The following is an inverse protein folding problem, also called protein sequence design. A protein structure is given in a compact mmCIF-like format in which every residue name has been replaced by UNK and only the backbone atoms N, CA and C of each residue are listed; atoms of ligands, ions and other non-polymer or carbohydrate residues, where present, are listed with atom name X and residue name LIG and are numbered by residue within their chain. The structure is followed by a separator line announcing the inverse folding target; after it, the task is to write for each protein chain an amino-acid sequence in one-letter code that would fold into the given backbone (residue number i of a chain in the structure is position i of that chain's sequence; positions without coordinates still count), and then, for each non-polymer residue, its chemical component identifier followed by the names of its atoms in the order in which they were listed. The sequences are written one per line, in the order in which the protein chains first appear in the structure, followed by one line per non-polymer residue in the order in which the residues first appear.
data_IF_384066288546
#
_entry.id   IF_384066288546
#
_cell.length_a   1.000
_cell.length_b   1.000
_cell.length_c   1.000
_cell.angle_alpha   90.00
_cell.angle_beta   90.00
_cell.angle_gamma   90.00
#
_symmetry.space_group_name_H-M   'P 1'
#
loop_
_entity.id
_entity.type
_entity.pdbx_description
1 polymer ?
#
# COMPACT_ATOMS: atom_id res chain seq x y z
N UNK A 1 -67.41 43.14 -21.28
CA UNK A 1 -66.14 43.46 -19.95
C UNK A 1 -65.92 42.07 -19.85
N UNK A 2 -64.28 41.77 -20.66
CA UNK A 2 -63.71 40.50 -20.38
C UNK A 2 -62.78 40.75 -18.90
N UNK A 3 -63.06 39.72 -18.16
CA UNK A 3 -62.56 39.51 -17.10
C UNK A 3 -60.88 38.75 -17.57
N UNK A 4 -59.64 39.11 -17.52
CA UNK A 4 -58.10 38.85 -18.05
C UNK A 4 -57.77 37.62 -16.35
N UNK A 5 -57.96 36.32 -16.73
CA UNK A 5 -58.06 35.74 -15.11
C UNK A 5 -55.58 35.33 -15.72
N UNK A 6 -55.11 36.29 -14.64
CA UNK A 6 -53.87 36.07 -14.66
C UNK A 6 -53.35 34.18 -13.85
N UNK A 7 -53.11 33.39 -14.43
CA UNK A 7 -52.74 32.42 -14.05
C UNK A 7 -50.72 32.44 -12.94
N UNK A 8 -50.50 32.58 -12.23
CA UNK A 8 -49.43 32.81 -11.91
C UNK A 8 -48.77 31.40 -11.61
N UNK A 9 -47.85 31.09 -12.82
CA UNK A 9 -46.95 30.08 -12.11
C UNK A 9 -45.97 29.88 -11.04
N UNK A 10 -45.78 29.87 -10.08
CA UNK A 10 -45.27 29.73 -9.17
C UNK A 10 -43.86 29.00 -9.43
N UNK A 11 -42.77 29.05 -10.18
CA UNK A 11 -41.67 27.84 -10.09
C UNK A 11 -41.48 27.82 -9.02
N UNK A 12 -40.87 26.61 -8.36
CA UNK A 12 -40.54 26.43 -6.93
C UNK A 12 -39.38 25.36 -7.86
N UNK A 13 -38.07 26.55 -7.61
CA UNK A 13 -36.53 26.59 -7.63
C UNK A 13 -36.18 24.99 -7.02
N UNK A 14 -36.42 23.62 -6.76
CA UNK A 14 -35.70 23.13 -5.59
C UNK A 14 -34.37 23.09 -6.08
N UNK A 15 -33.43 24.02 -5.16
CA UNK A 15 -32.09 23.82 -4.96
C UNK A 15 -31.74 22.41 -4.33
N UNK A 16 -30.74 21.64 -4.93
CA UNK A 16 -30.30 20.87 -5.12
C UNK A 16 -29.67 20.73 -3.23
N UNK A 17 -30.08 19.60 -2.11
CA UNK A 17 -29.75 19.91 -1.12
C UNK A 17 -28.30 19.49 -1.35
N UNK A 18 -27.25 19.77 -1.47
CA UNK A 18 -25.85 19.22 -1.26
C UNK A 18 -25.96 18.57 0.16
N UNK A 19 -25.60 18.05 -0.12
CA UNK A 19 -25.57 16.22 0.77
C UNK A 19 -24.30 16.66 1.64
N UNK A 20 -23.93 16.89 2.61
CA UNK A 20 -22.56 17.30 3.68
C UNK A 20 -21.45 15.91 2.85
N UNK A 21 -20.47 16.15 3.03
CA UNK A 21 -19.74 15.11 2.83
C UNK A 21 -19.86 14.16 3.90
N UNK A 22 -20.33 13.18 3.91
CA UNK A 22 -20.74 12.25 4.86
C UNK A 22 -18.95 11.49 5.51
N UNK A 23 -19.24 11.97 6.80
CA UNK A 23 -17.60 11.41 7.28
C UNK A 23 -17.58 10.13 7.20
N UNK A 24 -16.36 9.35 6.83
CA UNK A 24 -16.48 7.99 6.64
C UNK A 24 -16.07 7.11 7.80
N UNK A 25 -17.27 6.27 7.84
CA UNK A 25 -17.55 5.44 9.45
C UNK A 25 -15.98 4.65 9.26
N UNK A 26 -15.59 4.88 10.58
CA UNK A 26 -13.91 4.23 10.87
C UNK A 26 -14.91 3.34 11.86
N UNK A 27 -15.79 2.58 11.95
CA UNK A 27 -15.85 1.13 12.64
C UNK A 27 -15.91 -0.18 11.16
N UNK A 28 -16.10 0.70 9.79
CA UNK A 28 -15.88 -0.08 8.91
C UNK A 28 -14.28 -0.89 8.65
N UNK A 29 -13.48 0.00 9.69
CA UNK A 29 -12.30 -0.39 9.70
C UNK A 29 -12.06 -1.16 10.99
N UNK A 30 -11.45 -2.75 10.63
CA UNK A 30 -11.40 -3.71 11.93
C UNK A 30 -9.48 -3.17 11.71
N UNK A 31 -8.69 -3.72 13.14
CA UNK A 31 -7.88 -3.96 13.36
C UNK A 31 -7.61 -5.31 12.79
N UNK A 32 -6.62 -5.45 11.81
CA UNK A 32 -5.45 -6.57 11.76
C UNK A 32 -5.17 -7.64 12.85
N UNK A 33 -5.72 -8.84 12.64
CA UNK A 33 -5.39 -10.33 14.02
C UNK A 33 -3.92 -10.77 13.21
N UNK A 34 -3.30 -10.25 12.81
CA UNK A 34 -2.26 -10.66 12.41
C UNK A 34 -0.99 -10.27 13.43
N UNK A 35 -0.38 -11.05 13.79
CA UNK A 35 1.00 -10.68 15.14
C UNK A 35 2.24 -10.76 14.77
N UNK A 36 2.67 -11.75 13.64
CA UNK A 36 3.46 -12.36 13.24
C UNK A 36 4.02 -11.94 11.69
N UNK A 37 5.08 -11.01 11.50
CA UNK A 37 5.46 -11.13 9.96
C UNK A 37 6.02 -12.42 9.40
N UNK A 38 6.20 -13.16 9.86
CA UNK A 38 7.14 -14.23 9.23
C UNK A 38 5.49 -15.13 8.72
N UNK A 39 4.79 -15.36 9.83
CA UNK A 39 3.06 -15.63 9.59
C UNK A 39 2.38 -14.82 8.16
N UNK A 40 2.53 -13.86 8.48
CA UNK A 40 2.03 -13.05 7.42
C UNK A 40 2.45 -12.90 5.69
N UNK A 41 3.56 -12.71 6.00
CA UNK A 41 4.69 -13.38 4.24
C UNK A 41 4.40 -14.94 4.25
N UNK A 42 4.16 -15.40 4.94
CA UNK A 42 3.69 -17.01 4.58
C UNK A 42 2.51 -17.32 3.76
N UNK A 43 1.25 -16.86 4.73
CA UNK A 43 -0.16 -16.46 4.29
C UNK A 43 -0.52 -15.78 2.65
N UNK A 44 0.20 -14.23 2.86
CA UNK A 44 -0.20 -13.23 1.86
C UNK A 44 0.55 -14.07 0.37
N UNK A 45 1.76 -14.77 0.69
CA UNK A 45 2.12 -15.24 -0.82
C UNK A 45 1.02 -16.33 -1.38
N UNK A 46 -0.20 -16.99 -0.72
CA UNK A 46 -0.88 -18.13 -1.13
C UNK A 46 -2.17 -16.98 -1.55
N UNK A 47 -2.40 -16.08 -0.75
CA UNK A 47 -3.38 -14.97 -1.53
C UNK A 47 -2.92 -14.54 -2.33
N UNK A 48 -1.86 -14.11 -2.74
CA UNK A 48 -0.97 -13.57 -4.38
C UNK A 48 -1.38 -14.39 -5.22
N UNK A 49 -1.64 -15.85 -5.07
CA UNK A 49 -1.28 -17.09 -5.79
C UNK A 49 -3.15 -17.54 -6.37
N UNK A 50 -3.93 -17.05 -4.91
CA UNK A 50 -5.31 -17.81 -4.98
C UNK A 50 -5.95 -16.44 -5.96
N UNK A 51 -5.48 -15.53 -5.36
CA UNK A 51 -6.35 -14.20 -6.65
C UNK A 51 -5.53 -13.72 -7.48
N UNK A 52 -4.38 -14.67 -8.22
CA UNK A 52 -4.48 -14.61 -9.69
C UNK A 52 -3.45 -13.06 -10.16
N UNK A 53 -2.70 -12.39 -8.96
CA UNK A 53 -1.99 -11.61 -8.70
C UNK A 53 -0.30 -11.72 -8.86
N UNK A 54 -0.64 -12.58 -9.80
CA UNK A 54 1.25 -13.13 -9.74
C UNK A 54 2.19 -12.45 -10.35
N UNK A 55 1.89 -10.80 -10.06
CA UNK A 55 3.14 -9.94 -10.38
C UNK A 55 3.48 -9.38 -9.51
N UNK A 56 4.99 -8.64 -9.94
CA UNK A 56 5.63 -7.91 -8.66
C UNK A 56 5.37 -6.15 -9.00
N UNK A 57 4.93 -5.53 -7.80
CA UNK A 57 4.08 -4.50 -7.55
C UNK A 57 4.92 -3.20 -8.64
N UNK A 58 6.18 -3.10 -8.42
CA UNK A 58 6.65 -2.01 -9.47
C UNK A 58 7.12 -2.38 -10.43
N UNK A 59 7.71 -3.36 -11.25
CA UNK A 59 7.81 -3.81 -12.20
C UNK A 59 6.99 -4.50 -12.98
N UNK A 60 6.31 -5.09 -12.18
CA UNK A 60 4.87 -5.80 -13.09
C UNK A 60 5.50 -6.71 -13.49
N UNK A 61 6.96 -7.57 -13.33
CA UNK A 61 6.94 -8.67 -13.30
C UNK A 61 6.54 -10.31 -12.88
N UNK A 62 5.98 -10.81 -13.56
CA UNK A 62 5.85 -12.50 -13.41
C UNK A 62 6.22 -13.26 -12.42
N UNK A 63 5.50 -13.53 -11.30
CA UNK A 63 6.25 -15.14 -10.21
C UNK A 63 5.65 -15.75 -10.22
N UNK A 64 6.00 -16.91 -9.45
CA UNK A 64 5.41 -18.36 -9.35
C UNK A 64 5.12 -18.74 -7.97
N UNK A 65 4.97 -19.87 -7.90
CA UNK A 65 4.48 -20.70 -6.76
C UNK A 65 5.61 -20.92 -5.87
N UNK A 66 6.76 -21.23 -6.77
CA UNK A 66 8.26 -21.51 -6.06
C UNK A 66 8.41 -19.86 -6.06
N UNK A 67 8.03 -18.86 -5.83
CA UNK A 67 8.59 -17.02 -5.78
C UNK A 67 9.72 -16.97 -6.77
N UNK A 68 9.90 -17.78 -8.15
CA UNK A 68 11.17 -17.14 -8.74
C UNK A 68 9.99 -16.67 -9.96
N UNK A 69 10.72 -15.16 -10.10
CA UNK A 69 10.47 -14.05 -10.71
C UNK A 69 11.18 -14.19 -11.58
N UNK A 70 10.29 -13.99 -13.07
CA UNK A 70 10.50 -14.03 -14.43
C UNK A 70 10.74 -12.88 -15.11
N UNK A 71 12.31 -11.93 -15.32
CA UNK A 71 12.37 -11.03 -15.47
C UNK A 71 12.05 -10.44 -17.19
N UNK A 72 12.14 -11.36 -17.96
CA UNK A 72 11.34 -11.46 -19.19
C UNK A 72 10.09 -11.27 -19.63
N UNK A 73 8.99 -11.14 -18.33
CA UNK A 73 7.77 -11.31 -18.62
C UNK A 73 7.70 -9.79 -18.17
N UNK A 74 8.72 -8.38 -17.67
CA UNK A 74 8.54 -6.83 -17.54
C UNK A 74 9.71 -6.27 -18.25
N UNK A 75 9.54 -6.31 -19.17
CA UNK A 75 10.92 -5.75 -20.08
C UNK A 75 12.36 -5.10 -19.14
N UNK A 76 12.58 -6.53 -18.32
CA UNK A 76 13.68 -5.85 -17.62
C UNK A 76 14.69 -6.82 -18.19
N UNK A 77 15.91 -6.09 -18.74
CA UNK A 77 17.13 -7.18 -19.39
C UNK A 77 17.85 -7.02 -18.22
N UNK A 78 18.21 -8.51 -18.49
CA UNK A 78 19.17 -9.51 -17.60
C UNK A 78 20.59 -8.64 -17.38
N UNK A 79 21.07 -7.86 -18.62
CA UNK A 79 22.64 -7.34 -18.02
C UNK A 79 22.46 -6.06 -16.75
N UNK A 80 21.34 -5.68 -16.28
CA UNK A 80 21.23 -5.13 -15.49
C UNK A 80 21.04 -5.38 -14.29
N UNK A 81 20.77 -6.58 -14.10
CA UNK A 81 20.14 -7.28 -12.33
C UNK A 81 21.48 -7.83 -12.31
N UNK A 82 22.77 -7.50 -11.28
CA UNK A 82 23.67 -7.63 -10.89
C UNK A 82 23.45 -9.43 -9.55
N UNK A 83 22.58 -9.80 -10.11
CA UNK A 83 22.56 -11.72 -9.78
C UNK A 83 23.72 -12.12 -8.92
N UNK A 84 23.76 -12.31 -7.24
CA UNK A 84 24.69 -12.93 -7.38
C UNK A 84 23.95 -14.45 -7.11
N UNK A 85 24.41 -15.40 -7.90
CA UNK A 85 23.70 -16.69 -8.07
C UNK A 85 22.14 -17.41 -8.73
N UNK A 86 22.51 -15.75 -10.10
CA UNK A 86 21.09 -16.65 -10.99
C UNK A 86 19.68 -16.70 -10.59
N UNK A 87 19.78 -16.63 -9.22
CA UNK A 87 18.03 -17.02 -9.05
C UNK A 87 17.42 -15.41 -8.22
N UNK A 88 16.39 -15.34 -8.70
CA UNK A 88 15.50 -14.21 -8.77
C UNK A 88 14.29 -14.36 -7.83
N UNK A 89 14.25 -14.61 -6.46
CA UNK A 89 13.38 -14.60 -5.59
C UNK A 89 12.47 -13.59 -5.05
N UNK A 90 11.18 -13.82 -5.40
CA UNK A 90 10.18 -12.67 -4.87
C UNK A 90 10.94 -12.53 -3.37
N UNK A 91 10.68 -11.05 -2.83
CA UNK A 91 10.57 -11.03 -1.63
C UNK A 91 9.10 -10.38 -0.81
N UNK A 92 8.20 -10.21 0.48
CA UNK A 92 7.61 -9.42 0.34
C UNK A 92 8.03 -8.29 1.25
N UNK A 93 7.79 -6.93 0.93
CA UNK A 93 8.02 -5.90 1.10
C UNK A 93 6.64 -4.95 1.76
N UNK A 94 7.00 -3.89 2.37
CA UNK A 94 5.72 -2.84 2.98
C UNK A 94 5.16 -1.75 1.84
N UNK A 95 4.30 -1.65 1.24
CA UNK A 95 3.71 -0.87 0.43
C UNK A 95 3.99 0.64 1.09
N UNK A 96 3.47 0.50 2.02
CA UNK A 96 3.72 2.00 3.05
C UNK A 96 5.22 1.35 4.11
N UNK A 97 5.95 2.30 4.12
CA UNK A 97 7.59 1.57 4.64
C UNK A 97 7.66 1.70 6.19
N UNK A 98 8.31 0.96 6.76
CA UNK A 98 8.37 0.75 7.82
C UNK A 98 9.19 2.03 9.13
N UNK A 99 9.42 2.86 7.97
CA UNK A 99 10.25 4.57 8.63
C UNK A 99 9.17 5.56 8.57
N UNK A 100 7.94 4.79 7.42
CA UNK A 100 6.58 6.11 7.60
C UNK A 100 6.04 6.05 8.83
N UNK A 101 5.51 4.64 9.04
CA UNK A 101 4.84 4.12 10.05
C UNK A 101 5.31 4.05 11.73
N UNK A 102 6.11 4.13 11.69
CA UNK A 102 7.46 3.75 12.75
C UNK A 102 7.68 5.51 13.65
N UNK A 103 7.55 6.61 12.22
CA UNK A 103 8.42 7.70 12.84
C UNK A 103 8.20 8.39 14.34
N UNK A 104 6.94 8.25 14.02
CA UNK A 104 6.52 9.15 15.34
C UNK A 104 6.70 7.63 17.03
N UNK A 105 7.60 6.72 16.80
CA UNK A 105 7.91 5.94 17.50
C UNK A 105 8.97 6.11 18.87
N UNK A 106 8.96 5.93 19.57
CA UNK A 106 9.75 5.85 20.62
C UNK A 106 10.86 4.61 20.32
N UNK A 107 10.72 4.04 20.13
CA UNK A 107 11.60 2.58 19.92
C UNK A 107 11.98 2.28 18.61
N UNK A 108 11.48 3.25 17.72
CA UNK A 108 11.96 3.76 16.22
C UNK A 108 13.18 4.45 16.45
N UNK A 109 13.06 5.55 17.04
CA UNK A 109 13.97 6.64 17.29
C UNK A 109 15.13 6.75 18.17
N UNK A 110 15.05 6.11 19.43
CA UNK A 110 16.02 6.38 20.69
C UNK A 110 16.31 4.80 21.07
N UNK A 111 17.17 5.08 21.89
CA UNK A 111 18.17 3.77 22.16
C UNK A 111 17.65 3.08 23.60
N UNK A 112 16.76 2.53 23.53
CA UNK A 112 15.86 2.13 24.51
C UNK A 112 15.42 0.37 24.87
N UNK A 113 15.98 -0.02 23.88
CA UNK A 113 16.34 -1.84 23.83
C UNK A 113 17.61 -1.84 24.07
N UNK A 114 17.56 -3.51 25.12
CA UNK A 114 18.93 -3.44 25.45
C UNK A 114 19.09 -5.17 24.52
N UNK A 115 20.51 -4.96 24.42
CA UNK A 115 20.43 -6.83 23.72
C UNK A 115 21.03 -7.31 25.18
N UNK A 116 21.56 -8.52 25.12
CA UNK A 116 22.03 -9.87 25.67
C UNK A 116 23.71 -9.50 26.44
N UNK A 117 24.02 -8.26 25.61
CA UNK A 117 25.27 -7.74 25.66
C UNK A 117 25.81 -6.51 26.60
N UNK A 118 24.45 -6.23 27.00
CA UNK A 118 24.25 -4.99 27.59
C UNK A 118 23.98 -3.59 26.50
N UNK A 119 24.32 -3.78 25.16
CA UNK A 119 24.48 -2.52 24.72
C UNK A 119 23.28 -2.03 24.48
N UNK A 120 22.71 -1.18 24.01
CA UNK A 120 21.30 -0.09 23.76
C UNK A 120 21.39 -0.57 22.18
N UNK A 121 19.85 -0.87 21.87
CA UNK A 121 19.49 -0.25 20.40
C UNK A 121 18.10 -0.02 20.42
N UNK A 122 17.98 0.43 18.97
CA UNK A 122 16.80 0.92 18.55
C UNK A 122 16.32 0.21 17.11
N UNK A 123 15.03 1.07 16.38
CA UNK A 123 14.50 0.58 15.19
C UNK A 123 13.76 -0.73 15.12
N UNK A 124 13.65 -0.90 13.71
CA UNK A 124 12.57 -2.02 14.01
C UNK A 124 12.80 -3.16 14.76
N UNK A 125 13.69 -3.44 15.13
CA UNK A 125 13.90 -5.29 15.82
C UNK A 125 13.41 -4.53 17.26
N UNK A 126 14.26 -3.47 17.81
CA UNK A 126 13.09 -2.99 19.11
C UNK A 126 11.63 -2.91 19.39
N UNK A 127 11.35 -1.85 17.84
CA UNK A 127 9.67 -1.75 17.96
C UNK A 127 9.05 -3.33 17.98
N UNK A 128 9.88 -4.30 17.19
CA UNK A 128 9.18 -5.47 16.96
C UNK A 128 8.82 -6.57 18.54
N UNK A 129 10.02 -6.13 19.26
CA UNK A 129 10.07 -6.64 20.63
C UNK A 129 8.92 -6.22 21.75
N UNK A 130 9.00 -4.79 21.82
CA UNK A 130 8.23 -3.86 22.83
C UNK A 130 7.35 -3.08 22.03
N UNK A 131 6.64 -3.04 20.98
CA UNK A 131 5.58 -2.48 20.21
C UNK A 131 4.40 -3.30 19.44
N UNK A 132 3.26 -3.87 20.83
CA UNK A 132 2.01 -4.79 20.14
C UNK A 132 1.61 -3.61 18.67
N UNK A 133 1.59 -2.77 18.75
CA UNK A 133 1.23 -1.83 17.87
C UNK A 133 1.86 -1.75 16.35
N UNK A 134 3.28 -2.02 16.70
CA UNK A 134 3.99 -2.09 15.57
C UNK A 134 4.13 -3.47 14.97
N UNK A 135 3.95 -4.73 15.73
CA UNK A 135 3.80 -6.25 14.95
C UNK A 135 2.40 -5.86 14.56
N UNK A 136 1.44 -4.97 14.47
CA UNK A 136 0.20 -5.26 14.09
C UNK A 136 0.29 -4.40 12.61
N UNK A 137 1.20 -3.39 12.65
CA UNK A 137 1.15 -2.71 11.33
C UNK A 137 2.14 -3.44 10.53
N UNK A 138 3.14 -3.76 10.76
CA UNK A 138 4.25 -4.34 10.16
C UNK A 138 3.62 -6.03 9.63
N UNK A 139 2.80 -6.57 10.42
CA UNK A 139 2.08 -7.76 9.81
C UNK A 139 1.21 -8.19 9.20
N UNK A 140 0.20 -6.19 8.57
CA UNK A 140 -0.61 -6.49 8.30
C UNK A 140 -0.54 -6.84 6.44
N UNK A 141 -1.20 -7.50 6.48
CA UNK A 141 -0.85 -8.18 4.84
C UNK A 141 -1.57 -7.09 3.78
N UNK A 142 -2.46 -6.41 4.16
CA UNK A 142 -2.95 -5.23 3.31
C UNK A 142 -2.00 -4.16 2.81
N UNK A 143 -0.62 -4.02 3.73
CA UNK A 143 0.55 -3.67 3.43
C UNK A 143 1.57 -4.04 2.81
N UNK A 144 1.54 -5.36 2.89
CA UNK A 144 2.70 -6.96 2.38
C UNK A 144 2.23 -6.85 0.43
N UNK A 145 3.32 -6.02 0.10
CA UNK A 145 3.28 -6.38 -1.68
C UNK A 145 4.75 -7.47 -2.30
N UNK A 146 4.54 -7.91 -3.50
CA UNK A 146 5.47 -8.83 -4.17
C UNK A 146 6.68 -7.39 -4.31
N UNK A 147 8.22 -7.90 -4.60
CA UNK A 147 8.88 -7.45 -4.89
C UNK A 147 10.28 -8.23 -5.34
N UNK A 148 11.60 -7.69 -5.72
CA UNK A 148 12.46 -8.30 -5.86
C UNK A 148 13.56 -8.42 -5.03
N UNK A 149 14.10 -9.81 -4.34
CA UNK A 149 15.46 -10.06 -3.57
C UNK A 149 16.79 -8.62 -3.98
N UNK A 150 16.81 -8.38 -5.34
CA UNK A 150 18.10 -7.35 -5.34
C UNK A 150 17.43 -5.98 -4.98
N UNK A 151 16.60 -5.61 -5.29
CA UNK A 151 16.05 -4.43 -5.03
C UNK A 151 16.07 -4.22 -3.53
N UNK A 152 16.39 -5.18 -2.60
CA UNK A 152 16.79 -5.37 -1.10
C UNK A 152 18.54 -5.03 -0.97
N UNK A 153 19.11 -6.06 -1.21
CA UNK A 153 20.48 -5.96 -1.16
C UNK A 153 21.41 -4.74 -1.74
N UNK A 154 20.49 -3.70 -2.58
CA UNK A 154 21.45 -2.43 -2.74
C UNK A 154 20.72 -1.23 -2.12
N UNK A 155 19.69 -1.34 -1.18
CA UNK A 155 19.14 -0.75 0.09
C UNK A 155 19.06 -0.75 1.38
N UNK A 156 19.71 -1.93 1.29
CA UNK A 156 20.06 -2.56 3.22
C UNK A 156 18.51 -2.66 4.00
N UNK A 157 18.38 -2.64 5.05
CA UNK A 157 17.34 -2.70 5.97
C UNK A 157 16.32 -1.32 5.87
N UNK A 158 17.10 -0.15 4.92
CA UNK A 158 16.57 1.50 5.09
C UNK A 158 15.43 1.12 3.52
N UNK A 159 14.99 -0.29 3.32
CA UNK A 159 13.73 -0.36 2.23
C UNK A 159 12.37 0.39 2.71
N UNK A 160 12.58 1.27 3.88
CA UNK A 160 11.84 2.15 4.59
C UNK A 160 11.50 3.31 3.96
N UNK A 161 12.90 3.68 2.99
CA UNK A 161 12.68 5.24 2.49
C UNK A 161 12.75 4.82 1.04
N UNK A 162 12.08 3.49 0.69
CA UNK A 162 12.28 3.41 -0.69
C UNK A 162 10.43 3.68 -1.39
N UNK A 163 9.51 4.11 -0.69
CA UNK A 163 8.60 3.41 -1.61
C UNK A 163 8.71 4.94 -3.00
N UNK A 164 8.58 6.02 -2.59
CA UNK A 164 9.04 6.96 -3.10
C UNK A 164 10.44 7.96 -3.06
N UNK A 165 11.46 7.02 -2.79
CA UNK A 165 13.09 7.58 -2.60
C UNK A 165 14.33 6.98 -3.59
N UNK A 166 13.89 5.62 -3.71
CA UNK A 166 14.64 4.93 -4.01
C UNK A 166 14.92 4.57 -5.50
N UNK A 167 15.19 4.89 -6.01
CA UNK A 167 15.72 5.55 -7.26
C UNK A 167 16.18 4.40 -8.13
N UNK A 168 16.71 3.29 -6.81
CA UNK A 168 17.92 2.12 -7.53
C UNK A 168 17.10 1.10 -8.03
N UNK A 169 15.81 0.62 -7.57
CA UNK A 169 15.06 -0.08 -8.29
C UNK A 169 14.02 0.26 -9.05
N UNK A 170 13.48 1.25 -9.30
CA UNK A 170 13.64 1.85 -10.38
C UNK A 170 14.03 1.17 -11.70
N UNK A 171 15.44 2.71 -11.29
CA UNK A 171 16.39 1.91 -12.31
C UNK A 171 16.43 0.82 -13.16
N UNK A 172 15.95 -0.35 -12.59
CA UNK A 172 16.10 -1.68 -12.95
C UNK A 172 14.80 -1.42 -14.11
N UNK A 173 14.07 -1.50 -13.59
CA UNK A 173 12.41 -1.91 -14.34
C UNK A 173 12.48 -1.36 -15.68
N UNK A 174 13.94 0.05 -15.78
CA UNK A 174 13.52 0.81 -16.78
C UNK A 174 14.50 0.01 -18.28
N UNK A 175 13.93 0.11 -19.27
CA UNK A 175 14.67 0.04 -20.81
C UNK A 175 14.66 1.44 -21.18
N UNK A 176 15.80 2.11 -21.10
CA UNK A 176 16.27 3.45 -21.87
C UNK A 176 16.97 4.43 -21.25
N UNK A 177 16.92 4.49 -19.80
CA UNK A 177 17.87 5.55 -19.30
C UNK A 177 17.15 6.78 -18.70
N UNK A 178 15.66 6.96 -18.77
CA UNK A 178 14.72 7.47 -18.27
C UNK A 178 14.19 7.40 -16.88
N UNK A 179 13.46 7.64 -15.93
CA UNK A 179 13.63 6.81 -14.48
C UNK A 179 12.55 7.39 -14.47
N UNK A 180 11.06 6.67 -14.31
CA UNK A 180 9.98 7.01 -14.36
C UNK A 180 10.02 6.70 -12.50
N UNK A 181 9.77 7.91 -11.93
CA UNK A 181 9.43 8.07 -10.63
C UNK A 181 8.71 6.77 -9.86
N UNK A 182 7.43 6.56 -10.63
CA UNK A 182 6.60 6.15 -10.41
C UNK A 182 6.20 4.79 -10.67
N UNK A 183 5.73 3.38 -10.01
CA UNK A 183 5.24 2.26 -10.32
C UNK A 183 4.73 1.97 -11.85
N UNK A 184 5.01 0.60 -12.49
CA UNK A 184 4.08 0.55 -13.77
C UNK A 184 2.44 0.71 -13.22
N UNK A 185 2.07 1.22 -14.19
CA UNK A 185 0.47 1.82 -14.27
C UNK A 185 -0.48 0.95 -13.77
N UNK A 186 -0.83 0.08 -13.85
CA UNK A 186 -1.54 -0.99 -13.21
C UNK A 186 -1.44 -1.65 -11.75
N UNK A 187 -0.21 -0.66 -11.14
CA UNK A 187 0.11 -1.24 -9.86
C UNK A 187 -0.10 0.05 -8.79
N UNK A 188 -0.09 1.55 -9.76
CA UNK A 188 -0.32 2.86 -9.06
C UNK A 188 -1.51 2.86 -7.77
N UNK A 189 -3.01 2.48 -8.01
CA UNK A 189 -4.24 2.54 -7.36
C UNK A 189 -3.82 1.56 -6.07
N UNK A 190 -3.29 -0.27 -6.68
CA UNK A 190 -3.07 -0.86 -5.92
C UNK A 190 -1.86 -0.04 -4.32
N UNK A 191 -1.44 0.44 -4.93
CA UNK A 191 -0.12 1.45 -3.81
C UNK A 191 -0.74 2.04 -3.18
N UNK A 192 -1.92 3.05 -3.91
CA UNK A 192 -2.17 4.07 -3.27
C UNK A 192 -3.29 3.82 -2.34
N UNK A 193 -4.08 2.75 -2.60
CA UNK A 193 -4.98 2.09 -1.60
C UNK A 193 -4.41 1.40 -0.69
N UNK A 194 -3.41 0.74 -0.76
CA UNK A 194 -2.30 0.40 0.66
C UNK A 194 -2.27 1.81 1.49
N UNK A 195 -1.76 2.35 1.00
CA UNK A 195 -1.15 4.09 1.73
C UNK A 195 -2.78 4.49 2.53
N UNK A 196 -3.44 4.82 1.92
CA UNK A 196 -4.91 5.16 2.79
C UNK A 196 -5.40 4.21 3.57
N UNK A 197 -5.26 3.25 3.49
CA UNK A 197 -6.04 1.58 4.11
C UNK A 197 -4.65 1.71 5.82
N UNK A 198 -3.44 2.06 5.43
CA UNK A 198 -2.63 2.11 6.51
C UNK A 198 -3.09 3.34 6.99
N UNK A 199 -2.63 4.75 6.58
CA UNK A 199 -3.28 6.09 7.12
C UNK A 199 -3.98 6.23 7.78
N UNK A 200 -5.28 5.56 7.51
CA UNK A 200 -6.42 5.89 8.04
C UNK A 200 -6.65 4.99 9.31
N UNK A 201 -6.05 3.52 9.08
CA UNK A 201 -6.44 2.71 10.29
C UNK A 201 -5.35 2.92 11.04
N UNK A 202 -4.44 3.16 10.74
CA UNK A 202 -3.53 3.53 12.41
C UNK A 202 -3.24 4.75 12.17
N UNK A 203 -3.80 5.82 11.60
CA UNK A 203 -3.08 7.26 11.62
C UNK A 203 -2.06 7.26 11.89
N UNK A 204 -1.55 7.36 10.71
CA UNK A 204 -0.50 7.92 10.02
C UNK A 204 -0.81 8.83 8.68
N UNK A 205 0.25 9.98 8.83
CA UNK A 205 -0.12 11.01 8.46
C UNK A 205 0.65 11.14 7.06
N UNK A 206 -0.05 11.24 5.87
CA UNK A 206 0.36 11.04 4.36
C UNK A 206 1.14 12.71 3.93
N UNK A 207 2.31 12.97 3.94
CA UNK A 207 2.37 14.41 3.61
C UNK A 207 1.72 14.35 2.16
N UNK A 208 1.19 16.00 2.11
CA UNK A 208 0.04 16.54 1.16
C UNK A 208 0.44 16.53 -0.23
N UNK A 209 1.71 16.61 -0.77
CA UNK A 209 3.01 16.43 -2.23
C UNK A 209 2.60 14.40 -2.42
N UNK A 210 2.72 14.20 -1.07
CA UNK A 210 2.15 12.54 -1.92
C UNK A 210 0.91 11.88 -1.73
N UNK A 211 0.17 12.39 -0.89
CA UNK A 211 -1.31 12.33 -0.76
C UNK A 211 -1.90 12.66 -2.31
N UNK A 212 -1.81 14.25 -2.63
CA UNK A 212 -2.36 14.52 -4.38
C UNK A 212 -1.62 13.26 -5.35
N UNK A 213 -0.66 12.70 -5.34
CA UNK A 213 0.06 11.57 -6.13
C UNK A 213 -0.77 11.00 -6.14
N UNK A 214 -1.08 9.82 -4.74
CA UNK A 214 -1.81 8.94 -4.37
C UNK A 214 -2.82 9.30 -4.88
N UNK A 215 -4.00 9.90 -4.76
CA UNK A 215 -5.30 10.02 -5.25
C UNK A 215 -5.23 10.17 -6.62
N UNK A 216 -4.28 11.02 -7.34
CA UNK A 216 -4.65 10.65 -8.90
C UNK A 216 -4.17 9.33 -9.34
N UNK A 217 -3.28 8.68 -8.36
CA UNK A 217 -3.04 7.18 -8.73
C UNK A 217 -4.41 6.16 -8.81
N UNK A 218 -4.82 6.61 -7.80
CA UNK A 218 -6.20 6.10 -7.37
C UNK A 218 -7.26 5.86 -8.15
N UNK A 219 -7.48 6.98 -9.12
CA UNK A 219 -8.47 7.59 -10.03
C UNK A 219 -7.86 7.08 -11.28
N UNK A 220 -7.03 7.04 -11.64
CA UNK A 220 -5.94 6.42 -12.87
C UNK A 220 -6.26 4.83 -12.92
N UNK A 221 -6.30 4.30 -11.76
CA UNK A 221 -6.26 2.80 -11.61
C UNK A 221 -7.00 2.47 -10.60
N UNK A 222 -8.21 2.07 -10.81
CA UNK A 222 -9.23 1.74 -9.74
C UNK A 222 -9.06 0.61 -9.66
N UNK A 223 -9.92 -0.42 -8.26
CA UNK A 223 -10.03 -1.77 -8.24
C UNK A 223 -10.22 -2.34 -9.02
N UNK A 224 -9.80 -3.71 -9.38
CA UNK A 224 -9.49 -4.86 -10.38
C UNK A 224 -10.43 -6.18 -9.35
N UNK A 225 -10.69 -6.99 -10.48
CA UNK A 225 -11.40 -7.68 -10.33
C UNK A 225 -10.40 -9.15 -9.11
N UNK A 226 -8.93 -9.30 -9.24
CA UNK A 226 -8.09 -9.60 -8.60
C UNK A 226 -7.62 -9.06 -7.32
N UNK A 227 -7.57 -7.95 -7.26
CA UNK A 227 -7.09 -7.14 -6.27
C UNK A 227 -8.54 -6.99 -5.30
N UNK A 228 -9.49 -7.05 -5.74
CA UNK A 228 -11.33 -7.19 -4.88
C UNK A 228 -11.32 -8.68 -4.10
N UNK A 229 -10.69 -9.72 -5.25
CA UNK A 229 -10.37 -10.93 -5.06
C UNK A 229 -9.37 -11.03 -3.85
N UNK A 230 -8.35 -10.49 -3.49
CA UNK A 230 -7.26 -10.32 -2.83
C UNK A 230 -7.82 -9.84 -1.51
N UNK A 231 -8.23 -8.76 -1.55
CA UNK A 231 -9.08 -8.31 -0.37
C UNK A 231 -9.76 -9.28 0.37
N UNK A 232 -10.71 -10.29 -0.35
CA UNK A 232 -11.54 -11.17 0.30
C UNK A 232 -10.55 -12.47 0.66
N UNK A 233 -9.91 -12.87 0.69
CA UNK A 233 -8.76 -13.54 0.72
C UNK A 233 -7.92 -12.95 1.68
N UNK A 234 -7.34 -12.06 1.65
CA UNK A 234 -6.98 -11.34 3.47
C UNK A 234 -7.95 -11.27 4.22
N UNK A 235 -9.09 -11.24 4.58
CA UNK A 235 -10.38 -11.51 5.25
C UNK A 235 -10.16 -12.31 5.97
N UNK A 236 -10.19 -13.30 5.35
CA UNK A 236 -10.31 -14.99 5.74
C UNK A 236 -9.13 -15.12 6.29
N UNK A 237 -7.78 -14.07 6.61
CA UNK A 237 -6.89 -15.54 6.92
C UNK A 237 -6.53 -14.01 8.22
N UNK A 238 -6.59 -12.82 8.02
CA UNK A 238 -6.53 -11.88 8.88
C UNK A 238 -7.77 -10.90 9.84
N UNK A 239 -8.75 -11.49 8.93
CA UNK A 239 -10.22 -11.11 9.65
C UNK A 239 -10.87 -9.42 9.43
N UNK A 240 -10.21 -9.01 8.79
CA UNK A 240 -10.31 -7.53 8.28
C UNK A 240 -9.85 -6.90 6.45
N UNK A 241 -10.59 -6.33 6.08
CA UNK A 241 -10.64 -5.86 4.62
C UNK A 241 -10.11 -4.49 4.81
N UNK A 242 -9.73 -4.06 3.37
CA UNK A 242 -9.69 -2.59 2.68
C UNK A 242 -10.62 -2.32 2.33
N UNK A 243 -11.16 -1.42 2.31
CA UNK A 243 -12.38 -0.68 3.03
C UNK A 243 -12.66 0.51 1.48
N UNK A 244 -11.39 0.65 1.13
CA UNK A 244 -11.07 1.79 -0.25
C UNK A 244 -10.77 0.94 -1.38
N UNK A 245 -10.97 -1.06 -1.41
CA UNK A 245 -10.98 -1.43 -2.30
C UNK A 245 -12.45 -1.65 -2.53
N UNK A 246 -13.27 -1.89 -1.81
CA UNK A 246 -14.70 -2.26 -1.55
C UNK A 246 -15.40 -1.22 -1.96
N UNK A 247 -15.08 0.07 -1.81
CA UNK A 247 -15.82 1.57 -1.52
C UNK A 247 -14.97 2.46 -2.03
N UNK A 248 -14.10 2.04 -3.50
CA UNK A 248 -13.03 2.66 -3.80
C UNK A 248 -13.59 4.49 -3.74
N UNK A 249 -14.30 4.98 -3.99
CA UNK A 249 -15.37 6.41 -3.99
C UNK A 249 -14.70 7.13 -2.14
N UNK A 250 -14.71 6.18 -1.51
CA UNK A 250 -14.64 5.88 0.05
C UNK A 250 -13.46 7.39 0.47
N UNK A 251 -12.12 7.16 -0.39
CA UNK A 251 -11.01 8.01 -0.42
C UNK A 251 -11.58 9.77 -0.52
N UNK A 252 -13.01 10.24 -1.44
CA UNK A 252 -13.28 11.56 -1.81
C UNK A 252 -13.49 11.96 -0.14
N UNK A 253 -14.46 10.78 0.42
CA UNK A 253 -14.81 11.45 1.80
C UNK A 253 -13.68 11.83 2.83
N UNK A 254 -12.54 11.19 2.62
CA UNK A 254 -11.22 11.78 3.36
C UNK A 254 -10.91 12.87 3.45
N UNK A 255 -10.83 13.93 4.41
CA UNK A 255 -10.50 15.22 3.90
C UNK A 255 -8.74 15.09 4.05
N UNK A 256 -8.26 14.50 4.57
CA UNK A 256 -6.55 14.28 5.06
C UNK A 256 -6.22 13.02 5.74
N UNK A 257 -5.37 12.19 5.06
CA UNK A 257 -4.88 11.44 5.42
C UNK A 257 -3.66 11.00 6.09
#
# INVERSE_FOLDING_TARGET
MRKLNIIIFIFLILFPISAEPQELDRSMFKSSSMVSLEVAKKAIKQVYLDSGQTRTLHCGCFFDKQKQVYPNSCDITPARLRIKDGRKILKWVHAMPLSVFADSMNCWNELICTKSDGSKFKGANCCDNISPKFKSMQSDMHNLIPSFDWAIGILGDSFGSVAFGGMEEYKACINGGVIPEDPVAEARGNLARAYFYMSFLYRIHIQDTLEEKLRAWHFEDPPDTMEETRNSLIEQVQGNRNPFIDHPEAVERVIDF
#
